data_IF_755017028256
#
_entry.id   IF_755017028256
#
_cell.length_a   1.000
_cell.length_b   1.000
_cell.length_c   1.000
_cell.angle_alpha   90.00
_cell.angle_beta   90.00
_cell.angle_gamma   90.00
#
_symmetry.space_group_name_H-M   'P 1'
#
loop_
_entity.id
_entity.type
_entity.pdbx_description
1 polymer ?
#
# COMPACT_ATOMS: atom_id res chain seq x y z
N UNK A 1 2.01 -1.24 -20.28
CA UNK A 1 2.61 -1.39 -18.59
C UNK A 1 2.93 -0.11 -17.97
N UNK A 2 3.10 0.04 -16.01
CA UNK A 2 3.07 1.00 -15.58
C UNK A 2 4.45 1.37 -15.65
N UNK A 3 4.68 2.44 -14.95
CA UNK A 3 6.04 2.96 -14.42
C UNK A 3 6.64 2.32 -13.39
N UNK A 4 8.37 1.82 -13.25
CA UNK A 4 8.66 0.82 -12.39
C UNK A 4 10.28 1.20 -12.15
N UNK A 5 10.85 1.29 -11.21
CA UNK A 5 12.61 1.65 -10.59
C UNK A 5 13.17 0.13 -10.36
N UNK A 6 14.00 -0.35 -11.01
CA UNK A 6 14.85 -1.20 -10.37
C UNK A 6 15.94 -1.30 -9.49
N UNK A 7 16.33 -1.21 -8.27
CA UNK A 7 17.91 -1.28 -7.32
C UNK A 7 18.27 -2.47 -7.38
N UNK A 8 19.32 -2.82 -8.23
CA UNK A 8 19.88 -4.39 -8.03
C UNK A 8 21.36 -4.18 -7.14
N UNK A 9 21.38 -5.08 -6.11
CA UNK A 9 22.16 -5.97 -5.44
C UNK A 9 22.21 -6.82 -5.52
N UNK A 10 24.14 -7.13 -5.98
CA UNK A 10 25.45 -7.94 -6.75
C UNK A 10 24.95 -9.05 -5.40
N UNK A 11 24.76 -8.71 -4.12
CA UNK A 11 25.14 -9.63 -3.11
C UNK A 11 23.81 -10.47 -2.54
N UNK A 12 22.92 -10.32 -3.58
CA UNK A 12 21.39 -10.57 -3.37
C UNK A 12 20.83 -10.74 -4.24
N UNK A 13 20.09 -12.48 -4.25
CA UNK A 13 19.14 -13.20 -5.19
C UNK A 13 17.85 -12.77 -4.39
N UNK A 14 17.12 -12.40 -3.25
CA UNK A 14 16.24 -12.05 -2.69
C UNK A 14 15.48 -10.21 -2.98
N UNK A 15 14.35 -10.35 -3.46
CA UNK A 15 13.54 -9.56 -4.58
C UNK A 15 12.54 -8.88 -3.15
N UNK A 16 12.27 -7.39 -3.29
CA UNK A 16 11.38 -6.81 -2.20
C UNK A 16 10.76 -5.56 -2.89
N UNK A 17 9.75 -5.88 -3.41
CA UNK A 17 8.42 -5.20 -4.24
C UNK A 17 7.82 -4.15 -3.56
N UNK A 18 7.76 -3.15 -3.77
CA UNK A 18 6.79 -1.97 -2.62
C UNK A 18 5.98 -1.00 -3.36
N UNK A 19 4.62 -1.43 -3.00
CA UNK A 19 3.32 -1.03 -3.34
C UNK A 19 3.06 0.26 -2.61
N UNK A 20 2.97 1.07 -3.00
CA UNK A 20 2.09 2.44 -2.44
C UNK A 20 0.47 2.61 -2.32
N UNK A 21 0.51 3.57 -1.58
CA UNK A 21 -1.31 4.10 -1.28
C UNK A 21 -1.86 4.74 -1.94
N UNK A 22 -3.13 4.83 -2.02
CA UNK A 22 -3.78 5.92 -2.73
C UNK A 22 -3.03 7.23 -2.83
N UNK A 23 -3.54 7.74 -4.16
CA UNK A 23 -3.20 9.60 -4.11
C UNK A 23 -1.09 9.31 -4.10
N UNK A 24 -0.95 8.40 -3.71
CA UNK A 24 0.80 8.02 -3.67
C UNK A 24 1.53 7.87 -4.63
N UNK A 25 2.85 7.82 -4.46
CA UNK A 25 3.77 7.11 -6.08
C UNK A 25 4.93 6.14 -5.22
N UNK A 26 5.50 5.74 -6.02
CA UNK A 26 7.15 5.45 -5.68
C UNK A 26 7.97 6.40 -4.97
N UNK A 27 7.91 7.43 -4.94
CA UNK A 27 8.55 8.50 -3.88
C UNK A 27 8.39 8.29 -2.44
N UNK A 28 7.29 7.67 -2.17
CA UNK A 28 6.92 7.56 -0.79
C UNK A 28 7.92 7.03 0.06
N UNK A 29 8.75 6.15 -0.97
CA UNK A 29 9.80 4.92 -0.48
C UNK A 29 10.87 5.77 -0.64
N UNK A 30 11.33 7.15 -0.05
CA UNK A 30 12.41 7.42 -0.88
C UNK A 30 13.40 7.23 0.90
N UNK A 31 12.85 7.47 1.82
CA UNK A 31 13.63 6.87 3.15
C UNK A 31 13.71 5.31 2.94
N UNK A 32 13.40 4.59 2.67
CA UNK A 32 13.47 3.10 2.29
C UNK A 32 14.15 2.49 1.65
N UNK A 33 14.82 3.16 0.64
CA UNK A 33 15.47 2.62 -0.35
C UNK A 33 16.86 2.36 -0.33
N UNK A 34 17.43 3.06 0.28
CA UNK A 34 18.61 3.07 1.02
C UNK A 34 19.68 1.56 2.03
N UNK A 35 18.49 1.68 2.52
CA UNK A 35 18.58 0.54 3.51
C UNK A 35 18.29 -0.74 3.23
N UNK A 36 17.20 -0.54 2.26
CA UNK A 36 16.34 -2.30 1.69
C UNK A 36 17.48 -2.68 0.66
N UNK A 37 18.39 -1.97 0.02
CA UNK A 37 18.84 -2.09 -1.27
C UNK A 37 20.35 -2.47 -0.81
N UNK A 38 20.60 -2.34 0.56
CA UNK A 38 22.00 -3.07 0.87
C UNK A 38 21.57 -5.12 1.04
N UNK A 39 20.64 -5.00 1.48
CA UNK A 39 19.95 -6.48 1.42
C UNK A 39 18.94 -7.48 0.13
N UNK A 40 18.48 -6.37 -0.41
CA UNK A 40 18.00 -7.04 -1.18
C UNK A 40 17.92 -6.80 -2.86
N UNK A 41 17.25 -7.25 -3.84
CA UNK A 41 16.62 -6.33 -4.89
C UNK A 41 15.95 -5.35 -4.91
N UNK A 42 15.72 -3.92 -5.00
CA UNK A 42 14.18 -3.09 -5.14
C UNK A 42 13.79 -3.15 -6.05
N UNK A 43 12.22 -3.65 -6.36
CA UNK A 43 11.20 -3.16 -7.04
C UNK A 43 10.18 -2.25 -6.52
N UNK A 44 10.44 -0.69 -7.32
CA UNK A 44 9.47 0.03 -7.07
C UNK A 44 8.96 0.48 -8.11
N UNK A 45 7.83 0.58 -7.93
CA UNK A 45 6.50 0.82 -9.20
C UNK A 45 5.61 2.02 -8.92
N UNK A 46 4.74 2.79 -10.15
CA UNK A 46 3.74 3.76 -9.47
C UNK A 46 2.77 2.98 -10.47
N UNK A 47 1.73 3.14 -9.47
CA UNK A 47 0.30 2.13 -10.13
C UNK A 47 -0.49 3.04 -11.04
N UNK A 48 -1.28 2.49 -11.43
CA UNK A 48 -1.88 3.19 -13.24
C UNK A 48 -2.52 4.36 -12.44
N UNK A 49 -2.03 5.74 -13.46
CA UNK A 49 -2.47 7.17 -12.91
C UNK A 49 -1.80 7.83 -11.53
N UNK A 50 -0.71 7.21 -11.19
CA UNK A 50 0.09 7.69 -10.07
C UNK A 50 1.61 7.98 -10.75
N UNK A 51 2.39 8.83 -9.86
CA UNK A 51 3.83 8.95 -10.22
C UNK A 51 3.63 9.03 -11.93
N UNK A 52 4.66 8.41 -12.67
CA UNK A 52 5.08 8.71 -13.38
C UNK A 52 4.71 7.73 -14.09
N UNK A 53 3.71 6.85 -13.79
CA UNK A 53 2.33 6.25 -14.70
C UNK A 53 1.39 6.73 -15.18
N UNK A 54 1.18 8.38 -14.80
CA UNK A 54 0.13 9.36 -15.64
C UNK A 54 0.33 9.45 -16.90
N UNK A 55 1.51 9.67 -17.62
CA UNK A 55 1.55 10.04 -18.92
C UNK A 55 1.82 8.71 -19.91
N UNK A 56 1.48 7.87 -19.21
CA UNK A 56 0.89 6.40 -20.48
C UNK A 56 -0.81 5.88 -20.29
N UNK A 57 -1.10 6.74 -20.13
CA UNK A 57 -2.70 6.80 -20.00
C UNK A 57 -3.27 6.81 -21.33
N UNK A 58 -2.51 7.51 -23.06
CA UNK A 58 -3.42 7.47 -23.79
C UNK A 58 -4.01 6.24 -24.58
N UNK A 59 -3.46 4.71 -24.47
CA UNK A 59 -3.78 3.36 -24.27
C UNK A 59 -4.75 2.77 -22.81
N UNK A 60 -5.20 3.93 -22.52
CA UNK A 60 -5.52 3.06 -20.68
C UNK A 60 -6.76 3.02 -20.58
N UNK A 61 -7.70 3.56 -21.57
CA UNK A 61 -9.04 3.56 -21.93
C UNK A 61 -9.47 3.10 -21.96
N UNK A 62 -9.44 1.71 -22.55
CA UNK A 62 -9.60 0.03 -22.87
C UNK A 62 -9.70 -0.76 -21.46
N UNK A 63 -8.62 -1.12 -20.52
CA UNK A 63 -8.33 -1.27 -19.08
C UNK A 63 -9.49 -0.85 -17.94
N UNK A 64 -10.68 -2.11 -17.79
CA UNK A 64 -11.02 -1.65 -16.57
C UNK A 64 -10.29 -1.61 -15.33
N UNK A 65 -10.73 -0.57 -14.58
CA UNK A 65 -9.85 -0.25 -13.01
C UNK A 65 -10.78 -1.09 -12.27
N UNK A 66 -10.37 -2.44 -11.82
CA UNK A 66 -10.60 -3.32 -10.96
C UNK A 66 -9.66 -3.95 -9.50
N UNK A 67 -9.84 -4.17 -8.44
CA UNK A 67 -8.11 -4.76 -7.99
C UNK A 67 -7.44 -5.82 -8.56
N UNK A 68 -8.34 -6.36 -8.76
CA UNK A 68 -7.38 -7.85 -10.03
C UNK A 68 -6.59 -7.28 -11.31
N UNK A 69 -7.28 -6.16 -12.31
CA UNK A 69 -6.75 -5.64 -13.18
C UNK A 69 -5.13 -4.57 -13.09
N UNK A 70 -5.80 -4.40 -11.79
CA UNK A 70 -4.29 -3.25 -11.06
C UNK A 70 -3.41 -4.38 -10.46
N UNK A 71 -3.39 -5.53 -9.68
CA UNK A 71 -2.82 -6.34 -8.95
C UNK A 71 -1.86 -7.05 -10.17
N UNK A 72 -2.79 -7.18 -11.69
CA UNK A 72 -1.78 -7.87 -12.70
C UNK A 72 -0.81 -7.00 -13.31
N UNK A 73 -1.33 -5.91 -13.39
CA UNK A 73 0.41 -4.65 -13.59
C UNK A 73 1.39 -5.05 -13.60
N UNK A 74 1.05 -5.18 -11.58
CA UNK A 74 2.42 -5.48 -10.58
C UNK A 74 3.20 -6.99 -11.11
N UNK A 75 2.22 -8.05 -11.56
CA UNK A 75 2.58 -9.50 -11.67
C UNK A 75 3.06 -9.65 -13.06
N UNK A 76 2.76 -8.45 -14.02
CA UNK A 76 3.28 -8.53 -15.47
C UNK A 76 4.68 -7.85 -14.98
N UNK A 77 4.86 -6.85 -14.23
CA UNK A 77 6.46 -6.77 -13.96
C UNK A 77 7.27 -7.52 -13.26
N UNK A 78 6.68 -8.23 -12.41
CA UNK A 78 7.79 -9.67 -11.81
C UNK A 78 8.02 -10.52 -13.15
N UNK A 79 6.71 -10.83 -14.15
CA UNK A 79 7.09 -11.89 -15.30
C UNK A 79 8.20 -11.28 -15.89
N UNK A 80 8.24 -9.76 -16.55
CA UNK A 80 9.15 -9.36 -17.62
C UNK A 80 10.28 -9.27 -16.95
N UNK A 81 10.68 -8.91 -15.83
CA UNK A 81 11.91 -9.01 -14.67
C UNK A 81 12.24 -10.40 -14.74
N UNK A 82 11.76 -10.87 -14.74
CA UNK A 82 11.90 -12.76 -14.26
C UNK A 82 11.50 -12.87 -13.19
N UNK A 83 11.05 -12.12 -12.07
CA UNK A 83 11.21 -12.30 -10.46
C UNK A 83 10.39 -13.20 -10.10
N UNK A 84 10.60 -14.50 -9.65
CA UNK A 84 10.14 -15.34 -10.14
C UNK A 84 9.24 -15.04 -8.13
N UNK A 85 9.64 -15.13 -7.28
CA UNK A 85 9.16 -14.43 -6.17
C UNK A 85 9.74 -13.46 -5.66
N UNK A 86 8.97 -12.67 -4.72
CA UNK A 86 9.46 -11.39 -4.13
C UNK A 86 8.86 -11.21 -2.81
N UNK A 87 9.36 -10.63 -1.59
CA UNK A 87 8.26 -9.87 -1.09
C UNK A 87 8.00 -8.95 -0.96
N UNK A 88 6.75 -8.34 -0.54
CA UNK A 88 5.58 -7.32 -0.97
C UNK A 88 5.96 -6.60 0.39
N UNK A 89 6.54 -4.94 0.20
CA UNK A 89 5.93 -4.30 1.56
C UNK A 89 5.00 -3.27 0.72
N UNK A 90 3.86 -3.13 1.71
CA UNK A 90 3.14 -1.76 0.73
C UNK A 90 2.54 -1.12 2.22
N UNK A 91 1.71 0.03 1.65
CA UNK A 91 1.21 0.82 2.94
C UNK A 91 -0.19 1.35 2.43
N UNK A 92 -1.60 0.97 3.47
CA UNK A 92 -2.46 1.63 3.19
C UNK A 92 -3.22 1.18 1.93
N UNK A 93 -3.89 1.82 1.06
CA UNK A 93 -4.30 0.93 -0.07
C UNK A 93 -3.22 -0.26 -1.08
N UNK A 94 -2.58 -0.20 -0.84
CA UNK A 94 -1.37 -1.08 -1.28
C UNK A 94 -1.15 -2.15 -0.59
N UNK A 95 -1.90 -2.26 0.42
CA UNK A 95 -1.83 -3.49 1.31
C UNK A 95 -2.77 -3.93 1.17
N UNK A 96 -4.24 -3.69 0.54
CA UNK A 96 -5.02 -4.51 -0.30
C UNK A 96 -4.79 -5.14 -1.68
N UNK A 97 -3.65 -4.68 -2.47
CA UNK A 97 -3.35 -5.08 -3.51
C UNK A 97 -2.39 -6.54 -3.16
N UNK A 98 -1.52 -5.77 -2.20
CA UNK A 98 -0.60 -7.28 -2.00
C UNK A 98 -1.44 -8.53 -1.64
N UNK A 99 -2.39 -8.07 -0.41
CA UNK A 99 -2.88 -9.00 -0.35
C UNK A 99 -4.02 -9.79 -1.35
N UNK A 100 -4.42 -8.92 -2.26
CA UNK A 100 -5.00 -9.54 -3.71
C UNK A 100 -3.97 -10.81 -4.16
N UNK A 101 -2.77 -10.33 -4.44
CA UNK A 101 -1.78 -10.50 -4.65
C UNK A 101 -1.06 -11.88 -4.28
N UNK A 102 -1.88 -11.71 -3.33
CA UNK A 102 -1.28 -13.07 -2.42
C UNK A 102 -2.49 -14.89 -2.63
N UNK A 103 -3.62 -14.17 -2.46
CA UNK A 103 -4.79 -14.41 -3.15
C UNK A 103 -4.89 -15.33 -4.63
N UNK A 104 -4.26 -14.67 -5.25
CA UNK A 104 -4.45 -14.80 -6.82
C UNK A 104 -3.03 -15.73 -7.20
N UNK A 105 -2.07 -15.09 -6.75
CA UNK A 105 -0.74 -15.97 -7.20
C UNK A 105 0.14 -16.16 -5.58
N UNK A 106 -0.43 -16.50 -5.18
CA UNK A 106 0.74 -17.34 -3.52
C UNK A 106 2.42 -18.12 -3.97
N UNK A 107 2.29 -18.01 -4.91
CA UNK A 107 3.81 -18.92 -5.37
C UNK A 107 4.40 -17.60 -5.63
N UNK A 108 4.17 -16.66 -6.25
CA UNK A 108 4.92 -15.44 -6.58
C UNK A 108 5.24 -14.43 -5.27
N UNK A 109 4.70 -14.38 -3.81
CA UNK A 109 4.76 -13.82 -2.69
C UNK A 109 5.38 -14.95 -1.56
N UNK A 110 6.73 -14.18 -1.22
CA UNK A 110 7.39 -14.86 -0.47
C UNK A 110 6.76 -14.21 1.11
N UNK A 111 6.57 -13.18 1.07
CA UNK A 111 6.36 -12.61 2.36
C UNK A 111 5.22 -11.15 2.67
N UNK A 112 4.57 -10.92 3.18
CA UNK A 112 4.30 -9.65 3.23
C UNK A 112 4.27 -8.53 4.21
N UNK A 113 4.68 -7.27 4.06
CA UNK A 113 4.80 -6.25 5.00
C UNK A 113 3.57 -5.15 4.72
N UNK A 114 2.84 -5.04 5.97
CA UNK A 114 1.56 -4.59 5.64
C UNK A 114 1.65 -3.04 6.36
N UNK A 115 2.04 -1.85 5.87
CA UNK A 115 2.61 -0.72 6.59
C UNK A 115 1.10 0.00 6.59
N UNK A 116 0.38 0.95 7.79
CA UNK A 116 -0.98 1.59 7.82
C UNK A 116 -1.97 0.41 6.87
N UNK A 117 -2.24 -1.00 7.42
CA UNK A 117 -2.90 -2.16 7.01
C UNK A 117 -4.28 -1.34 6.79
N UNK A 118 -5.21 -2.06 5.60
CA UNK A 118 -6.86 -1.54 5.65
C UNK A 118 -7.11 -3.16 6.02
N UNK A 119 -8.07 -3.53 7.08
CA UNK A 119 -8.64 -4.65 6.96
C UNK A 119 -9.88 -4.73 7.05
N UNK A 120 -10.54 -3.30 7.61
CA UNK A 120 -11.71 -3.31 8.35
C UNK A 120 -12.24 -1.85 8.20
N UNK A 121 -13.50 -1.13 7.33
CA UNK A 121 -13.79 0.27 7.16
C UNK A 121 -14.80 0.06 8.16
N UNK A 122 -14.67 1.03 9.26
CA UNK A 122 -15.27 1.63 10.20
C UNK A 122 -15.74 2.23 10.09
N UNK A 123 -17.23 2.40 10.97
CA UNK A 123 -17.77 3.61 10.36
C UNK A 123 -17.77 5.15 9.79
N UNK A 124 -16.64 5.59 10.73
CA UNK A 124 -15.89 7.22 10.09
C UNK A 124 -15.58 7.00 8.58
N UNK A 125 -14.61 5.78 8.31
CA UNK A 125 -14.26 5.54 6.88
C UNK A 125 -15.38 5.06 6.14
N UNK A 126 -17.13 4.45 6.39
CA UNK A 126 -18.43 4.60 5.58
C UNK A 126 -18.76 5.58 5.38
N UNK A 127 -18.64 6.18 6.53
CA UNK A 127 -19.14 7.67 6.39
C UNK A 127 -18.69 8.35 5.55
N UNK A 128 -17.16 8.76 5.30
CA UNK A 128 -16.12 9.25 4.51
C UNK A 128 -16.05 9.05 3.16
N UNK A 129 -16.66 7.63 2.74
CA UNK A 129 -16.55 7.30 2.01
C UNK A 129 -18.08 7.82 0.90
N UNK A 130 -19.10 7.75 1.58
CA UNK A 130 -20.58 7.70 1.05
C UNK A 130 -20.47 9.42 1.18
N UNK A 131 -19.31 10.42 1.98
CA UNK A 131 -20.33 11.73 1.49
C UNK A 131 -19.07 11.84 0.64
N UNK A 132 -17.98 11.53 0.31
CA UNK A 132 -17.51 11.67 -1.01
C UNK A 132 -17.91 11.42 -2.08
N UNK A 133 -18.71 10.17 -2.18
CA UNK A 133 -19.49 9.74 -3.43
C UNK A 133 -19.56 10.64 -3.50
N UNK A 134 -20.90 11.38 -2.88
CA UNK A 134 -21.99 12.28 -3.18
C UNK A 134 -21.48 13.18 -3.92
N UNK A 135 -19.93 14.21 -3.08
CA UNK A 135 -19.56 15.40 -3.89
C UNK A 135 -18.18 15.48 -4.71
N UNK A 136 -17.90 13.79 -5.37
CA UNK A 136 -16.83 13.95 -5.71
C UNK A 136 -16.54 14.18 -7.81
N UNK A 137 -18.28 14.51 -7.78
CA UNK A 137 -18.33 15.06 -9.19
C UNK A 137 -18.72 16.58 -9.07
N UNK A 138 -18.56 17.38 -7.84
CA UNK A 138 -18.90 18.85 -7.75
C UNK A 138 -17.54 19.32 -7.07
N UNK A 139 -16.92 18.32 -5.85
CA UNK A 139 -15.82 19.04 -5.20
C UNK A 139 -14.70 18.61 -6.47
N UNK A 140 -13.15 19.34 -6.21
CA UNK A 140 -12.23 18.94 -6.96
C UNK A 140 -11.20 18.40 -6.15
N UNK A 141 -11.55 16.94 -7.00
CA UNK A 141 -10.52 15.52 -5.68
C UNK A 141 -9.39 16.21 -4.78
N UNK A 142 -8.77 17.31 -5.20
CA UNK A 142 -7.88 17.79 -4.43
C UNK A 142 -8.37 17.91 -2.78
N UNK A 143 -9.62 18.74 -2.40
CA UNK A 143 -10.11 19.05 -1.44
C UNK A 143 -11.05 17.64 -0.39
N UNK A 144 -11.24 16.48 -1.40
CA UNK A 144 -11.82 15.49 -0.92
C UNK A 144 -10.13 14.97 -0.56
N UNK A 145 -9.40 14.95 -1.30
CA UNK A 145 -7.73 14.67 -0.47
C UNK A 145 -7.40 15.02 1.05
N UNK A 146 -7.20 16.22 0.77
CA UNK A 146 -7.04 17.09 2.11
C UNK A 146 -7.88 17.05 3.48
N UNK A 147 -9.11 16.81 3.10
CA UNK A 147 -9.95 16.55 4.30
C UNK A 147 -9.93 14.72 4.85
N UNK A 148 -9.56 13.91 3.64
CA UNK A 148 -9.00 12.43 3.93
C UNK A 148 -8.20 12.34 4.52
N UNK A 149 -6.64 13.31 4.17
CA UNK A 149 -5.25 13.53 4.65
C UNK A 149 -5.62 14.39 6.20
N UNK A 150 -6.76 15.12 6.62
CA UNK A 150 -6.43 15.27 8.30
C UNK A 150 -6.97 14.91 9.28
N UNK A 151 -8.34 13.69 8.19
CA UNK A 151 -9.00 12.63 8.91
C UNK A 151 -7.98 11.41 9.57
N UNK A 152 -7.50 11.19 8.78
CA UNK A 152 -6.40 10.19 8.71
C UNK A 152 -5.66 10.24 9.56
N UNK A 153 -4.52 11.53 9.52
CA UNK A 153 -3.78 12.04 10.17
C UNK A 153 -3.60 13.12 10.66
N UNK A 154 -4.66 12.87 11.78
CA UNK A 154 -4.83 14.18 12.98
C UNK A 154 -3.70 15.01 13.20
N UNK A 155 -2.68 14.67 14.40
CA UNK A 155 -2.18 14.98 15.29
C UNK A 155 -1.06 15.76 14.39
N UNK A 156 -0.44 16.51 15.14
CA UNK A 156 0.82 17.56 14.65
C UNK A 156 1.78 16.73 13.70
N UNK A 157 2.07 15.49 14.94
CA UNK A 157 3.42 14.51 15.03
C UNK A 157 3.27 14.22 13.02
N UNK A 158 1.97 13.75 12.41
CA UNK A 158 1.53 13.31 11.62
C UNK A 158 1.94 14.39 10.35
N UNK A 159 2.18 15.85 10.52
CA UNK A 159 2.54 16.83 9.53
C UNK A 159 2.93 16.43 8.67
N UNK A 160 4.27 15.53 8.75
CA UNK A 160 5.40 15.29 7.15
C UNK A 160 4.76 14.25 6.30
N UNK A 161 4.04 12.94 6.73
CA UNK A 161 3.23 12.58 6.05
C UNK A 161 2.09 12.99 5.40
N UNK A 162 0.90 13.78 6.29
CA UNK A 162 0.09 14.77 5.78
C UNK A 162 0.44 15.36 4.61
N UNK A 163 1.79 16.25 4.91
CA UNK A 163 2.42 16.79 3.51
C UNK A 163 2.01 16.50 2.18
N UNK A 164 3.09 15.08 2.64
CA UNK A 164 3.45 14.18 1.47
C UNK A 164 2.60 13.37 0.50
N UNK A 165 1.61 13.26 0.89
CA UNK A 165 0.23 12.61 0.96
C UNK A 165 -0.63 13.86 0.11
N UNK A 166 -0.74 14.57 0.55
CA UNK A 166 -1.60 16.12 -0.02
C UNK A 166 -0.64 16.11 -1.62
N UNK A 167 1.45 16.62 -1.42
CA UNK A 167 1.68 17.05 -2.30
C UNK A 167 1.63 15.82 -3.61
N UNK A 168 1.62 14.23 -3.65
CA UNK A 168 1.90 13.35 -3.97
C UNK A 168 0.26 13.06 -4.69
N UNK A 169 -1.11 13.73 -4.35
CA UNK A 169 -2.18 13.78 -4.73
C UNK A 169 -2.76 14.40 -5.36
N UNK A 170 -1.83 15.73 -5.46
CA UNK A 170 -2.08 17.08 -6.26
C UNK A 170 -1.09 16.68 -7.98
N UNK A 171 -0.52 15.57 -7.84
CA UNK A 171 -0.17 14.89 -9.52
C UNK A 171 -1.07 14.27 -10.24
N UNK A 172 -1.93 13.91 -9.17
CA UNK A 172 -3.53 12.71 -9.93
C UNK A 172 -3.93 14.00 -10.66
N UNK A 173 -4.59 13.30 -12.11
CA UNK A 173 -5.76 14.00 -12.66
C UNK A 173 -7.17 13.64 -12.09
N UNK A 174 -8.28 14.12 -11.56
CA UNK A 174 -9.74 14.38 -11.86
C UNK A 174 -10.41 12.88 -12.09
N UNK A 175 -9.81 12.52 -13.26
CA UNK A 175 -10.19 11.39 -14.36
C UNK A 175 -9.65 10.44 -12.89
N UNK A 176 -8.93 10.23 -13.03
CA UNK A 176 -7.82 9.06 -12.54
C UNK A 176 -7.87 8.85 -10.82
N UNK A 177 -8.28 9.99 -10.30
CA UNK A 177 -9.37 9.94 -9.11
C UNK A 177 -10.29 9.55 -9.24
N UNK A 178 -11.33 9.60 -9.98
CA UNK A 178 -13.04 9.41 -10.13
C UNK A 178 -12.61 7.51 -10.68
N UNK A 179 -11.86 7.58 -11.45
CA UNK A 179 -11.62 6.14 -11.59
C UNK A 179 -11.25 4.71 -10.18
N UNK A 180 -10.43 5.51 -9.81
CA UNK A 180 -9.64 4.78 -8.52
C UNK A 180 -11.03 4.89 -7.24
N UNK A 181 -11.87 5.98 -7.02
CA UNK A 181 -12.83 6.21 -6.09
C UNK A 181 -14.08 5.28 -6.52
N UNK A 182 -14.74 4.34 -8.33
CA UNK A 182 -15.10 3.00 -8.48
C UNK A 182 -15.29 1.90 -7.44
N UNK A 183 -13.10 1.56 -7.48
CA UNK A 183 -13.32 0.50 -6.63
C UNK A 183 -13.64 0.26 -4.92
N UNK A 184 -14.02 1.41 -4.70
CA UNK A 184 -14.00 1.60 -3.55
C UNK A 184 -16.24 0.58 -3.18
N UNK A 185 -16.30 -0.09 -4.24
CA UNK A 185 -17.43 -0.81 -4.26
C UNK A 185 -16.92 -2.21 -3.80
N UNK A 186 -15.76 -2.12 -4.38
CA UNK A 186 -15.19 -3.81 -4.47
C UNK A 186 -14.36 -3.94 -3.08
N UNK A 187 -13.91 -2.73 -2.02
CA UNK A 187 -13.25 -2.47 -0.76
C UNK A 187 -13.74 -4.01 0.06
N UNK A 188 -15.55 -3.99 0.43
CA UNK A 188 -15.97 -4.07 1.25
C UNK A 188 -15.79 -5.23 1.52
N UNK A 189 -16.18 -6.57 -0.42
CA UNK A 189 -16.33 -7.64 -0.26
C UNK A 189 -15.38 -8.37 0.01
N UNK A 190 -14.10 -7.44 -0.52
CA UNK A 190 -12.44 -8.29 -0.62
C UNK A 190 -11.82 -7.83 1.10
N UNK A 191 -12.22 -7.27 2.09
CA UNK A 191 -11.59 -7.09 2.92
C UNK A 191 -12.27 -8.21 4.17
N UNK A 192 -13.51 -8.23 3.73
CA UNK A 192 -14.37 -9.51 4.06
C UNK A 192 -13.60 -10.56 3.89
N UNK A 193 -13.44 -10.93 2.86
CA UNK A 193 -12.60 -12.10 2.13
C UNK A 193 -11.19 -12.65 2.79
N UNK A 194 -10.81 -11.29 3.21
CA UNK A 194 -9.40 -11.56 3.84
C UNK A 194 -9.09 -11.40 5.30
N UNK A 195 -10.51 -11.22 5.98
CA UNK A 195 -10.32 -11.35 7.16
C UNK A 195 -10.36 -12.82 7.51
N UNK A 196 -11.93 -13.78 6.57
CA UNK A 196 -11.92 -14.55 6.83
C UNK A 196 -10.96 -15.97 6.74
N UNK A 197 -10.38 -15.98 5.71
CA UNK A 197 -9.24 -16.52 4.35
C UNK A 197 -7.54 -16.11 5.50
N UNK A 198 -7.23 -17.26 6.02
CA UNK A 198 -5.67 -17.11 6.33
C UNK A 198 -5.21 -17.88 5.44
N UNK A 199 -3.99 -16.90 4.89
CA UNK A 199 -3.03 -17.56 4.09
C UNK A 199 -1.39 -17.56 4.66
N UNK A 200 -0.92 -18.98 4.44
CA UNK A 200 0.10 -19.73 4.81
C UNK A 200 1.33 -18.78 4.56
N UNK A 201 1.08 -17.27 4.62
CA UNK A 201 2.19 -16.56 3.92
C UNK A 201 2.34 -15.60 5.45
N UNK A 202 4.03 -15.99 5.57
CA UNK A 202 4.31 -14.91 6.50
C UNK A 202 4.19 -13.37 6.58
N UNK A 203 3.30 -12.87 7.16
CA UNK A 203 2.71 -11.48 7.33
C UNK A 203 3.13 -10.88 8.59
N UNK A 204 4.05 -9.35 8.43
CA UNK A 204 4.27 -8.77 9.15
C UNK A 204 3.06 -7.39 8.88
N UNK A 205 2.14 -7.12 10.08
CA UNK A 205 1.58 -5.86 10.03
C UNK A 205 2.91 -4.97 10.70
N UNK A 206 2.62 -3.59 10.16
CA UNK A 206 3.08 -2.54 11.10
C UNK A 206 2.53 -1.50 10.98
N UNK A 207 2.16 -1.07 12.02
CA UNK A 207 0.97 0.15 12.32
C UNK A 207 1.14 0.91 13.30
N UNK A 208 0.72 2.20 12.96
CA UNK A 208 1.29 3.17 14.36
C UNK A 208 0.18 2.94 15.07
N UNK A 209 0.14 3.56 16.69
CA UNK A 209 -0.21 2.78 17.92
C UNK A 209 -1.24 4.65 17.74
N UNK A 210 -1.48 5.35 16.67
CA UNK A 210 -2.18 6.79 16.21
C UNK A 210 -3.16 6.40 15.59
N UNK A 211 -2.95 5.10 14.47
CA UNK A 211 -3.45 4.82 13.31
C UNK A 211 -5.32 4.35 13.77
N UNK A 212 -5.89 5.24 14.57
CA UNK A 212 -7.26 5.03 15.75
C UNK A 212 -8.68 4.21 14.25
N UNK A 213 -7.91 4.54 12.89
CA UNK A 213 -9.31 3.97 11.82
C UNK A 213 -8.91 2.59 11.36
N UNK A 214 -7.81 2.20 11.65
CA UNK A 214 -7.34 1.03 11.37
C UNK A 214 -6.94 0.01 12.43
N UNK A 215 -5.91 0.06 12.98
CA UNK A 215 -4.95 -0.42 14.24
C UNK A 215 -6.09 -1.68 14.71
N UNK A 216 -7.00 -0.98 15.19
CA UNK A 216 -8.16 -2.03 16.06
C UNK A 216 -8.71 -3.26 15.42
N UNK A 217 -8.84 -3.02 13.96
CA UNK A 217 -9.04 -4.03 13.16
C UNK A 217 -7.76 -5.38 12.98
N UNK A 218 -6.59 -4.74 13.21
CA UNK A 218 -5.50 -5.58 12.78
C UNK A 218 -5.55 -6.33 14.20
N UNK A 219 -5.16 -5.89 15.15
CA UNK A 219 -5.77 -6.43 16.20
C UNK A 219 -6.26 -7.57 16.45
N UNK A 220 -7.35 -7.00 16.15
CA UNK A 220 -8.17 -8.69 16.26
C UNK A 220 -7.78 -9.56 15.09
N UNK A 221 -7.36 -9.02 13.59
CA UNK A 221 -7.10 -10.15 12.85
C UNK A 221 -5.84 -10.93 13.24
N UNK A 222 -4.79 -10.22 13.80
CA UNK A 222 -3.79 -11.25 13.92
C UNK A 222 -3.40 -11.79 15.25
N UNK A 223 -4.56 -11.91 16.69
CA UNK A 223 -4.66 -13.01 16.87
C UNK A 223 -5.46 -13.84 16.40
N UNK A 224 -6.37 -13.79 15.74
CA UNK A 224 -6.66 -15.11 14.49
C UNK A 224 -6.13 -15.93 13.73
N UNK A 225 -4.92 -15.38 12.97
CA UNK A 225 -4.21 -15.67 11.87
C UNK A 225 -3.02 -15.96 12.34
N UNK A 226 -2.55 -17.15 12.59
CA UNK A 226 -1.21 -17.99 12.71
C UNK A 226 0.09 -16.83 12.17
N UNK A 227 -0.18 -17.28 10.69
CA UNK A 227 0.93 -16.95 9.84
C UNK A 227 1.30 -15.30 9.79
N UNK A 228 0.55 -14.44 10.97
CA UNK A 228 0.92 -12.88 10.91
C UNK A 228 0.98 -12.58 12.13
N UNK A 229 1.96 -11.54 12.21
CA UNK A 229 2.34 -10.56 13.37
C UNK A 229 2.00 -9.30 13.46
N UNK A 230 2.04 -8.84 14.43
CA UNK A 230 1.72 -7.10 14.50
C UNK A 230 2.87 -7.08 15.56
N UNK A 231 3.42 -5.50 14.65
CA UNK A 231 4.43 -4.83 15.43
C UNK A 231 3.42 -2.92 15.25
N UNK A 232 2.78 -2.73 16.69
CA UNK A 232 2.45 -1.66 16.73
C UNK A 232 4.10 -0.18 17.06
N UNK A 233 3.85 0.64 16.23
CA UNK A 233 4.85 1.86 16.39
C UNK A 233 4.28 2.92 17.11
N UNK A 234 4.90 3.39 18.43
CA UNK A 234 4.25 4.54 19.40
C UNK A 234 4.34 5.76 18.39
N UNK A 235 3.17 7.04 19.11
CA UNK A 235 3.76 7.87 18.59
C UNK A 235 3.63 8.05 17.09
N UNK A 236 2.79 7.31 16.36
CA UNK A 236 2.55 6.84 15.06
C UNK A 236 1.49 7.06 14.34
N UNK A 237 1.27 7.55 13.65
CA UNK A 237 -0.13 7.66 12.35
C UNK A 237 -0.09 6.50 11.47
N UNK A 238 -1.27 6.78 10.35
CA UNK A 238 -1.01 5.77 9.40
C UNK A 238 -0.10 5.12 8.68
N UNK A 239 1.12 6.81 8.34
CA UNK A 239 1.92 6.40 7.02
C UNK A 239 3.37 5.94 7.89
N UNK A 240 3.36 4.69 8.81
CA UNK A 240 4.43 4.34 9.85
C UNK A 240 5.84 4.19 8.67
N UNK A 241 5.89 4.49 7.74
CA UNK A 241 7.54 4.35 6.85
C UNK A 241 7.79 5.78 6.20
N UNK A 242 6.85 7.02 6.83
CA UNK A 242 7.17 8.32 6.71
C UNK A 242 7.72 8.79 7.79
N UNK A 243 6.79 8.36 9.17
CA UNK A 243 6.90 9.12 10.32
C UNK A 243 7.89 8.00 10.89
N UNK A 244 8.05 6.88 10.95
CA UNK A 244 9.05 6.42 11.46
C UNK A 244 9.78 5.92 11.25
N UNK A 245 10.82 6.16 10.29
CA UNK A 245 11.50 5.72 8.79
C UNK A 245 12.91 4.56 9.47
N UNK A 246 13.23 4.83 10.13
CA UNK A 246 14.08 3.93 11.25
C UNK A 246 13.78 2.65 11.47
N UNK A 247 12.65 2.32 12.57
CA UNK A 247 11.94 2.20 13.20
C UNK A 247 11.39 0.95 11.78
N UNK A 248 10.58 1.50 10.86
CA UNK A 248 10.05 0.61 9.91
C UNK A 248 10.98 -0.21 9.31
N UNK A 249 12.09 0.63 8.89
CA UNK A 249 13.38 -0.32 8.17
C UNK A 249 14.23 -1.86 8.95
N UNK A 250 14.05 -0.98 10.31
CA UNK A 250 14.84 -2.02 11.00
C UNK A 250 14.17 -3.38 11.13
N UNK A 251 12.86 -2.86 11.81
CA UNK A 251 12.11 -4.08 11.91
C UNK A 251 11.62 -5.00 10.88
N UNK A 252 11.07 -4.71 9.83
CA UNK A 252 10.92 -4.87 8.59
C UNK A 252 11.63 -5.43 8.08
N UNK A 253 12.88 -5.35 7.54
CA UNK A 253 14.25 -5.82 7.25
C UNK A 253 14.83 -6.90 8.11
N UNK A 254 15.12 -6.99 9.64
CA UNK A 254 15.15 -7.91 10.34
C UNK A 254 14.05 -9.59 10.23
N UNK A 255 13.03 -9.11 10.20
CA UNK A 255 12.03 -9.74 9.93
C UNK A 255 11.91 -10.40 8.11
N UNK A 256 12.13 -9.62 7.41
CA UNK A 256 12.85 -10.33 6.12
C UNK A 256 13.67 -11.25 5.77
N UNK A 257 14.72 -10.83 6.62
CA UNK A 257 16.44 -11.81 6.50
C UNK A 257 15.84 -12.88 7.55
N UNK A 258 15.09 -12.77 8.47
CA UNK A 258 14.81 -14.61 9.39
C UNK A 258 13.68 -14.94 8.80
N UNK A 259 13.49 -15.10 7.46
CA UNK A 259 12.83 -15.63 6.31
C UNK A 259 13.89 -16.73 5.31
N UNK A 260 14.85 -15.73 5.09
CA UNK A 260 15.83 -16.31 4.33
C UNK A 260 16.92 -17.14 4.72
N UNK A 261 16.27 -17.64 6.18
CA UNK A 261 17.62 -18.86 6.45
C UNK A 261 17.20 -20.23 5.98
#
# INVERSE_FOLDING_TARGET
MINYNIYRNNCSKEWVTFVHGAGGSSSIWFKQIRDFKKHFNVLLLDLRGHGKSNYKITNAFKKKYTFSSIANDIVEILKIEKIKKSHFVGVSLGTILIRHIAEDYPNMVKSMIMGGAIMKLNLRSRFLIKLSSFFKSIVPYIWIYKIFAIIIMPYKNHKESRLLFIKEAKRLYQKEFLRWFKLTSEINPLLKLFRQVELSIPTLYVMGAEDYMFLESIKVLTKEHKSSKLLVVPNCGHVVNVEKPKFFNNHTISFLNSLSK
#
